data_IF_778722566080
#
_entry.id   IF_778722566080
#
_cell.length_a   1.000
_cell.length_b   1.000
_cell.length_c   1.000
_cell.angle_alpha   90.00
_cell.angle_beta   90.00
_cell.angle_gamma   90.00
#
_symmetry.space_group_name_H-M   'P 1'
#
loop_
_entity.id
_entity.type
_entity.pdbx_description
1 polymer ?
#
# COMPACT_ATOMS: atom_id res chain seq x y z
N UNK A 1 -46.05 -22.60 2.46
CA UNK A 1 -45.65 -21.15 2.89
C UNK A 1 -44.54 -21.11 3.20
N UNK A 2 -43.61 -20.90 2.26
CA UNK A 2 -42.08 -21.13 1.79
C UNK A 2 -41.56 -19.07 1.80
N UNK A 3 -40.64 -18.95 3.56
CA UNK A 3 -39.84 -17.73 3.83
C UNK A 3 -38.41 -18.10 4.18
N UNK A 4 -37.68 -18.19 3.87
CA UNK A 4 -36.21 -18.70 4.31
C UNK A 4 -35.12 -19.06 3.17
N UNK A 5 -35.15 -18.24 1.96
CA UNK A 5 -34.72 -18.42 1.03
C UNK A 5 -33.45 -16.83 0.38
N UNK A 6 -33.76 -15.85 1.59
CA UNK A 6 -33.76 -14.77 0.28
C UNK A 6 -32.56 -13.98 1.28
N UNK A 7 -31.95 -14.51 2.67
CA UNK A 7 -31.29 -13.74 3.11
C UNK A 7 -29.20 -14.36 3.27
N UNK A 8 -29.32 -15.26 2.20
CA UNK A 8 -28.27 -15.99 2.58
C UNK A 8 -27.31 -15.81 0.80
N UNK A 9 -27.97 -15.18 -0.18
CA UNK A 9 -27.34 -14.22 -1.23
C UNK A 9 -26.43 -13.68 -1.65
N UNK A 10 -26.09 -12.91 -0.26
CA UNK A 10 -25.51 -11.69 0.02
C UNK A 10 -23.99 -11.92 0.40
N UNK A 11 -23.67 -13.01 1.09
CA UNK A 11 -22.68 -13.72 1.73
C UNK A 11 -21.68 -14.24 0.72
N UNK A 12 -21.93 -14.40 -0.48
CA UNK A 12 -20.83 -15.07 -1.66
C UNK A 12 -20.38 -14.04 -2.36
N UNK A 13 -19.74 -13.11 -2.73
CA UNK A 13 -19.12 -12.37 -3.71
C UNK A 13 -18.10 -11.19 -3.25
N UNK A 14 -17.17 -12.49 -2.30
CA UNK A 14 -15.82 -11.86 -1.85
C UNK A 14 -14.97 -12.74 -1.94
N UNK A 15 -14.92 -13.99 -2.45
CA UNK A 15 -14.14 -14.92 -2.75
C UNK A 15 -12.87 -14.94 -3.40
N UNK A 16 -12.66 -14.01 -4.89
CA UNK A 16 -10.87 -13.79 -5.85
C UNK A 16 -10.42 -12.77 -5.11
N UNK A 17 -10.50 -11.96 -4.29
CA UNK A 17 -9.75 -10.78 -3.72
C UNK A 17 -9.02 -11.17 -2.17
N UNK A 18 -9.81 -12.07 -1.60
CA UNK A 18 -9.03 -12.47 -0.55
C UNK A 18 -8.09 -13.29 -0.75
N UNK A 19 -8.28 -14.57 -1.73
CA UNK A 19 -7.67 -15.30 -2.34
C UNK A 19 -6.17 -15.08 -3.49
N UNK A 20 -6.23 -14.15 -3.67
CA UNK A 20 -5.03 -13.04 -4.50
C UNK A 20 -4.44 -12.62 -3.70
N UNK A 21 -4.68 -12.36 -2.21
CA UNK A 21 -4.33 -11.55 -1.87
C UNK A 21 -3.47 -11.94 -0.60
N UNK A 22 -4.40 -13.41 -0.52
CA UNK A 22 -3.69 -14.64 0.72
C UNK A 22 -2.20 -15.78 0.07
N UNK A 23 -2.53 -15.98 -1.69
CA UNK A 23 -1.56 -16.29 -2.60
C UNK A 23 -0.40 -15.31 -2.55
N UNK A 24 -0.30 -14.03 -2.72
CA UNK A 24 0.62 -13.56 -2.53
C UNK A 24 1.14 -13.27 -0.95
N UNK A 25 0.52 -12.85 -0.11
CA UNK A 25 1.10 -13.09 1.44
C UNK A 25 2.08 -14.23 1.49
N UNK A 26 1.43 -15.62 0.48
CA UNK A 26 2.30 -16.97 0.82
C UNK A 26 3.83 -16.83 -0.23
N UNK A 27 3.61 -16.06 -1.16
CA UNK A 27 5.14 -16.16 -1.74
C UNK A 27 6.26 -14.77 -1.08
N UNK A 28 5.64 -14.14 -0.24
CA UNK A 28 6.37 -12.86 0.03
C UNK A 28 7.53 -13.10 1.23
N UNK A 29 6.86 -14.71 1.97
CA UNK A 29 7.87 -15.22 2.86
C UNK A 29 9.20 -15.86 2.38
N UNK A 30 10.53 -15.01 2.09
CA UNK A 30 11.85 -15.13 2.31
C UNK A 30 12.59 -14.25 3.18
N UNK A 31 12.97 -15.03 3.93
CA UNK A 31 14.23 -15.11 4.72
C UNK A 31 15.54 -13.79 4.97
N UNK A 32 15.23 -12.25 5.41
CA UNK A 32 15.89 -10.97 5.06
C UNK A 32 17.38 -11.23 5.00
N UNK A 33 18.15 -10.90 4.36
CA UNK A 33 19.73 -10.19 4.68
C UNK A 33 19.68 -8.95 5.20
N UNK A 34 20.40 -9.16 6.24
CA UNK A 34 20.84 -8.33 7.02
C UNK A 34 21.69 -7.32 6.92
N UNK A 35 21.34 -6.12 6.34
CA UNK A 35 22.79 -4.80 5.84
C UNK A 35 22.30 -4.04 7.11
N UNK A 36 23.71 -3.53 7.50
CA UNK A 36 24.10 -2.29 8.42
C UNK A 36 23.15 -1.18 7.93
N UNK A 37 22.67 -0.26 8.32
CA UNK A 37 21.64 1.11 7.88
C UNK A 37 22.67 1.77 8.14
N UNK A 38 23.28 2.90 7.83
CA UNK A 38 24.14 3.93 7.52
C UNK A 38 23.31 4.81 7.11
N UNK A 39 22.71 5.89 7.85
CA UNK A 39 22.25 7.27 8.25
C UNK A 39 22.82 8.13 7.02
N UNK A 40 22.45 9.44 7.49
CA UNK A 40 22.81 10.36 6.73
C UNK A 40 23.89 11.01 7.70
N UNK A 41 25.26 10.58 7.08
CA UNK A 41 26.35 10.57 7.16
C UNK A 41 26.99 11.92 6.44
N UNK A 42 27.82 12.42 7.58
CA UNK A 42 28.53 13.64 6.57
C UNK A 42 29.95 13.29 5.54
N UNK A 43 29.63 13.79 4.35
CA UNK A 43 30.33 12.99 2.84
C UNK A 43 29.43 12.11 2.10
N UNK A 44 27.82 11.52 2.44
CA UNK A 44 27.06 10.96 1.73
C UNK A 44 26.17 12.06 0.78
N UNK A 45 25.78 12.03 -0.32
CA UNK A 45 24.63 12.72 -1.00
C UNK A 45 22.88 12.87 0.07
N UNK A 46 22.96 14.72 0.02
CA UNK A 46 21.40 14.45 0.52
C UNK A 46 20.49 13.98 0.09
N UNK A 47 19.64 12.94 0.85
CA UNK A 47 18.23 12.65 0.08
C UNK A 47 17.90 13.60 -0.84
N UNK A 48 17.00 12.71 -1.64
CA UNK A 48 16.42 13.52 -2.95
C UNK A 48 14.95 13.68 -1.98
N UNK A 49 14.36 15.30 -2.71
CA UNK A 49 13.13 15.61 -2.46
C UNK A 49 12.33 14.86 -3.34
N UNK A 50 11.62 14.06 -3.26
CA UNK A 50 10.76 13.01 -4.11
C UNK A 50 8.97 14.24 -4.14
N UNK A 51 8.69 15.11 -3.87
CA UNK A 51 8.20 15.64 -3.24
C UNK A 51 6.35 15.33 -2.75
N UNK A 52 6.92 14.20 -1.84
CA UNK A 52 5.75 13.38 -1.10
C UNK A 52 4.23 14.06 -1.48
N UNK A 53 4.31 14.78 -0.75
CA UNK A 53 2.89 15.57 -0.66
C UNK A 53 2.23 16.13 -2.14
N UNK A 54 3.09 15.88 -3.34
CA UNK A 54 2.67 15.97 -4.94
C UNK A 54 2.23 14.79 -5.13
N UNK A 55 2.86 14.02 -4.82
CA UNK A 55 2.83 12.54 -5.03
C UNK A 55 1.65 11.91 -4.52
N UNK A 56 0.94 12.06 -3.61
CA UNK A 56 -0.24 11.91 -2.59
C UNK A 56 -1.15 12.26 -3.29
N UNK A 57 -0.87 13.67 -3.52
CA UNK A 57 -2.22 14.37 -4.29
C UNK A 57 -2.47 13.64 -6.06
N UNK A 58 -1.60 13.40 -6.31
CA UNK A 58 -1.81 12.53 -7.48
C UNK A 58 -2.30 11.15 -7.05
N UNK A 59 -1.73 10.46 -6.30
CA UNK A 59 -2.60 9.08 -6.47
C UNK A 59 -4.30 9.66 -5.70
N UNK A 60 -4.30 10.23 -4.81
CA UNK A 60 -5.60 11.06 -4.69
C UNK A 60 -6.68 10.89 -5.91
N UNK A 61 -6.30 11.99 -6.72
CA UNK A 61 -6.69 12.13 -7.76
C UNK A 61 -7.34 10.89 -8.59
N UNK A 62 -6.28 9.97 -8.56
CA UNK A 62 -6.75 9.10 -9.69
C UNK A 62 -7.27 7.92 -9.55
N UNK A 63 -7.40 7.67 -7.97
CA UNK A 63 -8.26 6.52 -7.51
C UNK A 63 -9.40 6.92 -6.65
N UNK A 64 -9.38 8.23 -5.41
CA UNK A 64 -10.07 8.05 -4.39
C UNK A 64 -10.69 9.54 -4.04
N UNK A 65 -10.74 10.66 -5.02
CA UNK A 65 -11.29 11.55 -5.19
C UNK A 65 -12.96 11.31 -6.07
N UNK A 66 -13.59 12.04 -5.32
CA UNK A 66 -15.16 11.98 -5.80
C UNK A 66 -15.51 11.78 -7.26
N UNK A 67 -14.39 12.47 -7.90
CA UNK A 67 -14.32 11.99 -9.77
C UNK A 67 -13.13 11.42 -10.16
N UNK A 68 -12.65 10.22 -9.99
CA UNK A 68 -11.80 9.53 -9.89
C UNK A 68 -11.18 9.56 -11.33
N UNK A 69 -9.82 9.56 -11.65
CA UNK A 69 -9.78 9.35 -13.15
C UNK A 69 -9.72 7.95 -13.56
N UNK A 70 -9.30 7.55 -12.81
CA UNK A 70 -9.86 5.43 -12.88
C UNK A 70 -10.73 5.24 -12.16
N UNK A 71 -11.98 5.11 -12.53
CA UNK A 71 -12.88 4.19 -12.00
C UNK A 71 -12.61 2.73 -11.57
N UNK A 72 -12.99 2.16 -10.40
CA UNK A 72 -13.67 1.13 -9.47
C UNK A 72 -12.77 -0.06 -10.50
N UNK A 73 -13.28 -0.71 -11.67
CA UNK A 73 -13.33 -1.34 -12.81
C UNK A 73 -11.73 -0.96 -12.99
N UNK A 74 -11.26 0.05 -13.22
CA UNK A 74 -9.52 0.42 -14.06
C UNK A 74 -8.80 0.36 -11.99
N UNK A 75 -9.33 0.27 -10.67
CA UNK A 75 -8.68 0.14 -9.58
C UNK A 75 -8.19 -1.28 -9.13
N UNK A 76 -9.42 -2.16 -9.85
CA UNK A 76 -9.34 -3.31 -9.14
C UNK A 76 -8.66 -4.00 -10.33
N UNK A 77 -8.50 -3.95 -11.47
CA UNK A 77 -7.67 -4.46 -12.39
C UNK A 77 -6.25 -4.15 -11.44
N UNK A 78 -5.72 -2.85 -11.54
CA UNK A 78 -4.43 -2.89 -10.96
C UNK A 78 -4.22 -2.93 -9.51
N UNK A 79 -5.11 -3.41 -8.74
CA UNK A 79 -4.44 -3.45 -7.21
C UNK A 79 -5.38 -4.50 -6.99
N UNK A 80 -5.92 -5.57 -7.62
CA UNK A 80 -6.06 -7.15 -7.35
C UNK A 80 -7.43 -6.70 -6.29
N UNK A 81 -7.68 -5.61 -5.69
CA UNK A 81 -9.24 -5.55 -4.53
C UNK A 81 -9.83 -4.00 -5.20
N UNK A 82 -10.97 -4.10 -4.22
CA UNK A 82 -12.04 -3.03 -4.51
C UNK A 82 -11.46 -1.96 -3.64
N UNK A 83 -12.04 -0.64 -3.74
CA UNK A 83 -11.81 0.52 -3.11
C UNK A 83 -11.73 0.44 -1.68
N UNK A 84 -13.09 -0.57 -1.27
CA UNK A 84 -13.57 -0.73 -0.03
C UNK A 84 -12.88 -1.17 1.31
N UNK A 85 -11.88 -2.61 -0.11
CA UNK A 85 -11.32 -3.27 1.04
C UNK A 85 -9.83 -3.01 0.87
N UNK A 86 -9.27 -2.35 0.10
CA UNK A 86 -7.87 -0.91 0.15
C UNK A 86 -8.47 -0.68 1.41
N UNK A 87 -9.37 0.50 1.66
CA UNK A 87 -9.55 1.34 2.53
C UNK A 87 -9.87 1.05 4.10
N UNK A 88 -10.16 -0.46 4.25
CA UNK A 88 -10.25 -1.49 5.13
C UNK A 88 -8.85 -1.91 5.61
N UNK A 89 -8.32 -2.73 4.57
CA UNK A 89 -6.66 -2.65 5.18
C UNK A 89 -5.78 -1.75 5.30
N UNK A 90 -6.05 -0.70 4.75
CA UNK A 90 -5.24 0.21 4.99
C UNK A 90 -5.76 0.68 6.65
N UNK A 91 -6.51 1.16 7.07
CA UNK A 91 -6.88 1.35 8.41
C UNK A 91 -6.65 0.20 8.79
N UNK A 92 -6.74 -0.72 8.88
CA UNK A 92 -6.36 -2.08 9.96
C UNK A 92 -4.94 -1.72 10.08
N UNK A 93 -3.76 -1.44 8.71
CA UNK A 93 -2.57 -1.62 8.76
C UNK A 93 -2.05 -0.54 9.57
N UNK A 94 -2.84 0.71 9.63
CA UNK A 94 -2.53 1.79 10.48
C UNK A 94 -3.08 1.72 12.09
N UNK A 95 -3.72 1.23 12.24
CA UNK A 95 -3.99 0.45 13.65
C UNK A 95 -3.11 0.44 14.12
N UNK A 96 -2.80 -1.05 13.83
CA UNK A 96 -1.88 -2.28 13.86
C UNK A 96 0.09 -1.76 14.43
N UNK A 97 0.42 -1.12 13.27
CA UNK A 97 1.88 -0.33 13.32
C UNK A 97 1.65 1.11 12.98
N UNK A 98 2.06 2.16 14.08
CA UNK A 98 2.20 3.36 13.57
C UNK A 98 3.35 3.67 12.82
N UNK A 99 4.04 2.93 11.90
CA UNK A 99 4.94 3.04 10.93
C UNK A 99 4.37 3.87 9.85
N UNK A 100 2.97 3.28 9.46
CA UNK A 100 2.02 3.54 8.77
C UNK A 100 1.67 5.15 8.86
N UNK A 101 0.92 5.82 10.08
CA UNK A 101 1.01 7.33 9.86
C UNK A 101 2.09 8.26 9.64
N UNK A 102 1.21 9.49 9.36
CA UNK A 102 2.04 10.30 8.43
C UNK A 102 2.68 10.73 9.69
N UNK A 103 4.12 10.68 9.51
CA UNK A 103 4.79 11.51 10.42
C UNK A 103 5.14 12.67 9.96
N UNK A 104 5.40 13.87 11.00
CA UNK A 104 6.03 14.82 10.12
C UNK A 104 7.34 15.25 11.02
N UNK A 105 8.24 15.28 10.24
CA UNK A 105 9.90 15.43 10.70
C UNK A 105 9.88 16.45 11.91
N UNK A 106 11.42 16.69 12.33
CA UNK A 106 11.57 17.79 13.04
C UNK A 106 11.58 19.06 12.55
N UNK A 107 11.71 19.37 11.54
CA UNK A 107 11.52 20.87 10.45
C UNK A 107 10.09 21.07 9.92
N UNK A 108 9.20 20.29 10.41
CA UNK A 108 7.72 20.14 10.05
C UNK A 108 7.23 19.95 8.65
N UNK A 109 8.13 19.22 8.13
CA UNK A 109 7.74 18.43 6.67
C UNK A 109 7.20 17.05 7.07
N UNK A 110 5.67 17.05 6.17
CA UNK A 110 5.23 16.09 6.74
C UNK A 110 5.56 14.83 5.62
N UNK A 111 5.57 13.81 6.16
CA UNK A 111 6.46 12.63 5.60
C UNK A 111 5.16 11.82 4.51
N UNK A 112 5.90 10.55 3.97
CA UNK A 112 4.57 9.92 3.44
C UNK A 112 3.31 9.71 4.08
N UNK A 113 1.86 9.37 3.25
CA UNK A 113 0.69 9.42 3.65
C UNK A 113 0.51 7.37 4.10
N UNK A 114 -0.66 7.40 4.59
CA UNK A 114 -0.73 5.74 4.09
C UNK A 114 -1.30 5.16 3.90
N UNK A 115 -1.91 6.42 2.50
CA UNK A 115 -1.89 5.72 1.08
C UNK A 115 -1.10 5.34 0.61
N UNK A 116 0.27 6.34 0.40
CA UNK A 116 0.99 6.02 -0.22
C UNK A 116 1.50 4.90 -0.08
N UNK A 117 2.05 5.01 1.36
CA UNK A 117 3.03 3.15 2.04
C UNK A 117 1.77 1.90 1.52
N UNK A 118 0.54 2.30 1.75
CA UNK A 118 -0.33 0.78 1.65
C UNK A 118 -0.19 0.79 0.29
N UNK A 119 -0.56 1.96 -0.71
CA UNK A 119 -0.53 1.55 -2.50
C UNK A 119 0.65 0.98 -2.93
N UNK A 120 2.00 1.68 -2.34
CA UNK A 120 3.49 1.07 -2.74
C UNK A 120 3.50 -0.22 -2.42
N UNK A 121 2.94 -0.50 -0.82
CA UNK A 121 3.07 -2.07 -0.87
C UNK A 121 2.16 -3.40 -1.52
N UNK A 122 1.08 -2.93 -1.78
CA UNK A 122 0.42 -3.65 -2.77
C UNK A 122 0.30 -3.79 -3.94
N UNK A 123 0.88 -2.52 -4.52
CA UNK A 123 1.55 -2.71 -5.66
C UNK A 123 2.65 -3.77 -6.01
N UNK A 124 3.94 -3.19 -5.31
CA UNK A 124 4.74 -3.89 -5.29
C UNK A 124 4.62 -5.50 -5.05
N UNK A 125 3.68 -5.84 -4.34
CA UNK A 125 2.85 -7.00 -4.24
C UNK A 125 2.28 -8.01 -5.34
N UNK A 126 1.33 -7.03 -5.79
CA UNK A 126 0.24 -7.25 -6.98
C UNK A 126 1.30 -8.14 -8.64
N UNK A 127 2.26 -6.51 -8.58
CA UNK A 127 2.93 -6.96 -9.90
C UNK A 127 4.34 -7.56 -9.78
N UNK A 128 4.79 -8.14 -8.68
CA UNK A 128 6.24 -8.80 -8.28
C UNK A 128 7.44 -8.01 -9.15
N UNK A 129 7.39 -6.34 -8.67
CA UNK A 129 8.02 -6.05 -9.49
C UNK A 129 8.84 -5.72 -8.79
N UNK A 130 9.93 -5.33 -9.33
CA UNK A 130 11.31 -4.33 -8.94
C UNK A 130 11.20 -2.73 -7.86
N UNK A 131 11.58 -3.16 -6.79
CA UNK A 131 11.15 -1.71 -6.00
C UNK A 131 11.38 -0.48 -6.28
N UNK A 132 12.23 -0.46 -7.22
CA UNK A 132 12.98 0.95 -8.19
C UNK A 132 11.74 1.04 -9.28
N UNK A 133 11.25 0.38 -9.46
CA UNK A 133 10.42 0.42 -11.03
C UNK A 133 8.87 1.13 -9.89
N UNK A 134 8.60 1.33 -9.14
CA UNK A 134 7.37 1.74 -8.84
C UNK A 134 7.67 3.21 -7.72
N UNK A 135 8.88 3.63 -7.83
CA UNK A 135 9.54 5.18 -7.39
C UNK A 135 8.80 6.33 -8.66
N UNK A 136 8.74 5.55 -9.68
CA UNK A 136 7.69 6.89 -10.26
C UNK A 136 6.20 7.41 -9.93
N UNK A 137 5.42 6.56 -9.65
CA UNK A 137 4.13 6.17 -9.08
C UNK A 137 3.84 6.50 -7.78
N UNK A 138 4.59 6.30 -6.83
CA UNK A 138 4.40 6.78 -5.28
C UNK A 138 5.57 7.97 -4.60
N UNK A 139 6.39 7.88 -5.61
CA UNK A 139 7.89 8.89 -5.15
C UNK A 139 8.17 8.20 -4.06
N UNK A 140 8.17 6.75 -3.65
CA UNK A 140 9.40 6.06 -2.26
C UNK A 140 10.26 5.61 -2.92
N UNK A 141 11.14 6.27 -2.05
CA UNK A 141 12.45 5.15 -2.44
C UNK A 141 12.76 3.30 -2.18
N UNK A 142 13.37 2.82 -2.99
CA UNK A 142 13.04 1.24 -2.70
C UNK A 142 13.35 0.74 -1.90
N UNK A 143 14.41 1.22 -0.81
CA UNK A 143 14.75 0.87 0.22
C UNK A 143 13.33 0.62 1.72
N UNK A 144 12.78 2.33 1.26
CA UNK A 144 11.68 2.34 2.27
C UNK A 144 10.54 1.47 1.43
N UNK A 145 9.91 0.98 0.43
CA UNK A 145 9.02 0.41 -0.06
C UNK A 145 9.33 -1.23 0.00
N UNK A 146 10.26 -1.42 -0.57
CA UNK A 146 10.64 -2.82 0.85
C UNK A 146 10.41 -2.99 2.19
N UNK A 147 10.66 -1.89 3.05
CA UNK A 147 10.60 -1.96 4.51
C UNK A 147 9.05 -1.84 4.91
N UNK A 148 8.41 -1.11 3.78
CA UNK A 148 6.97 -0.88 4.17
C UNK A 148 6.55 -2.11 3.98
N UNK A 149 6.24 -2.50 2.33
CA UNK A 149 5.52 -4.13 1.77
C UNK A 149 6.15 -5.30 3.13
N UNK A 150 7.22 -5.09 3.90
CA UNK A 150 7.50 -6.42 4.91
C UNK A 150 6.80 -5.93 5.83
N UNK A 151 6.47 -4.79 6.65
CA UNK A 151 5.64 -4.28 7.85
C UNK A 151 3.79 -4.71 7.43
N UNK A 152 4.13 -4.45 5.72
CA UNK A 152 2.11 -4.21 5.58
C UNK A 152 1.64 -6.12 5.56
N UNK A 153 2.72 -6.70 5.25
CA UNK A 153 2.75 -8.44 5.37
C UNK A 153 2.66 -8.88 6.84
N UNK A 154 3.68 -8.35 7.22
CA UNK A 154 3.22 -8.51 9.27
C UNK A 154 2.25 -8.13 9.89
N UNK A 155 1.29 -6.70 9.03
CA UNK A 155 -0.09 -6.43 10.23
C UNK A 155 -1.11 -6.86 9.78
N UNK A 156 -1.01 -7.64 8.69
CA UNK A 156 -1.91 -8.51 7.72
C UNK A 156 -2.21 -9.92 8.23
N UNK A 157 -0.95 -10.19 8.53
CA UNK A 157 -1.24 -12.24 9.24
C UNK A 157 -2.00 -11.94 10.45
#
# INVERSE_FOLDING_TARGET
MSSESDEESVLRSGSDDYEAFLLLLHSAQKAPIKRKRGGSEPGKAANLDRAFQAAHLRLWKVYFCENPTYPEKLFRRMNRMSHALFERLMSAVVEHDADFEQRVDAVGKKGLTPLQKCSAAVRMLVYDRAADSLDDVVKVAESTLLAYTKKFLQSCS
#
